data_IF_869076035591
#
_entry.id   IF_869076035591
#
_cell.length_a   1.000
_cell.length_b   1.000
_cell.length_c   1.000
_cell.angle_alpha   90.00
_cell.angle_beta   90.00
_cell.angle_gamma   90.00
#
_symmetry.space_group_name_H-M   'P 1'
#
loop_
_entity.id
_entity.type
_entity.pdbx_description
1 polymer ?
#
# COMPACT_ATOMS: atom_id res chain seq x y z
N UNK A 1 13.29 15.97 -4.51
CA UNK A 1 12.73 17.19 -4.66
C UNK A 1 12.65 17.86 -6.26
N UNK A 2 14.09 17.59 -6.75
CA UNK A 2 14.55 18.50 -8.14
C UNK A 2 13.58 17.52 -9.41
N UNK A 3 13.58 16.16 -8.81
CA UNK A 3 13.07 15.02 -9.87
C UNK A 3 11.64 15.40 -10.09
N UNK A 4 10.70 15.59 -9.45
CA UNK A 4 9.34 16.04 -9.27
C UNK A 4 9.29 17.19 -9.79
N UNK A 5 10.28 18.25 -9.78
CA UNK A 5 10.01 19.49 -10.58
C UNK A 5 10.29 19.21 -12.25
N UNK A 6 11.32 18.28 -12.32
CA UNK A 6 11.54 18.44 -13.78
C UNK A 6 10.32 17.20 -14.68
N UNK A 7 9.93 16.20 -13.71
CA UNK A 7 8.77 15.81 -14.16
C UNK A 7 7.67 16.73 -14.48
N UNK A 8 7.45 17.56 -13.94
CA UNK A 8 6.64 18.94 -14.08
C UNK A 8 6.45 19.50 -14.83
N UNK A 9 7.92 19.85 -15.21
CA UNK A 9 8.05 20.61 -16.27
C UNK A 9 7.97 19.56 -17.80
N UNK A 10 7.79 18.46 -17.60
CA UNK A 10 8.01 17.64 -18.76
C UNK A 10 6.58 17.17 -18.75
N UNK A 11 5.72 17.79 -18.30
CA UNK A 11 4.29 18.02 -19.07
C UNK A 11 3.52 16.25 -18.02
N UNK A 12 3.81 15.85 -16.68
CA UNK A 12 3.80 14.82 -15.87
C UNK A 12 2.26 15.50 -15.01
N UNK A 13 1.12 14.69 -15.47
CA UNK A 13 -0.10 14.70 -15.34
C UNK A 13 -0.20 13.72 -13.96
N UNK A 14 0.07 12.84 -13.85
CA UNK A 14 0.06 11.45 -12.49
C UNK A 14 1.28 10.93 -12.09
N UNK A 15 1.51 10.44 -10.83
CA UNK A 15 2.35 9.93 -10.36
C UNK A 15 1.68 8.79 -9.50
N UNK A 16 1.69 7.84 -9.38
CA UNK A 16 1.46 6.69 -8.40
C UNK A 16 3.15 6.26 -7.70
N UNK A 17 2.15 6.11 -6.39
CA UNK A 17 3.76 5.50 -5.54
C UNK A 17 3.16 4.50 -4.73
N UNK A 18 4.11 3.39 -5.19
CA UNK A 18 4.47 2.11 -4.04
C UNK A 18 4.56 2.11 -2.91
N UNK A 19 4.14 2.75 -1.99
CA UNK A 19 4.59 2.89 -0.64
C UNK A 19 4.57 2.12 0.02
N UNK A 20 3.39 1.03 -0.12
CA UNK A 20 2.75 -0.31 0.68
C UNK A 20 2.97 -0.24 2.58
N UNK A 21 3.55 0.02 3.35
CA UNK A 21 3.54 0.84 4.29
C UNK A 21 3.87 1.98 4.92
N UNK A 22 3.44 2.82 5.66
CA UNK A 22 3.95 3.51 6.87
C UNK A 22 4.62 3.41 7.45
N UNK A 23 4.78 2.28 8.17
CA UNK A 23 5.13 1.82 9.73
C UNK A 23 6.84 0.92 9.11
N UNK A 24 7.61 1.71 9.61
CA UNK A 24 9.07 2.02 9.34
C UNK A 24 9.69 -0.35 9.16
N UNK A 25 8.72 -0.84 10.62
CA UNK A 25 9.20 -2.05 10.97
C UNK A 25 8.62 -2.94 9.44
N UNK A 26 7.36 -2.67 9.16
CA UNK A 26 6.92 -3.37 7.90
C UNK A 26 7.88 -3.28 6.84
N UNK A 27 8.39 -1.89 6.46
CA UNK A 27 9.27 -1.37 5.12
C UNK A 27 10.37 -2.07 5.53
N UNK A 28 11.40 -2.33 6.35
CA UNK A 28 12.57 -2.68 6.92
C UNK A 28 12.00 -4.43 6.50
N UNK A 29 11.40 -5.04 6.36
CA UNK A 29 10.93 -6.71 6.73
C UNK A 29 10.34 -7.13 5.08
N UNK A 30 10.44 -6.33 4.59
CA UNK A 30 9.96 -6.55 2.76
C UNK A 30 10.97 -6.21 1.91
N UNK A 31 12.25 -5.93 3.05
CA UNK A 31 13.40 -5.14 2.07
C UNK A 31 13.29 -3.28 1.59
N UNK A 32 12.59 -2.89 1.94
CA UNK A 32 12.27 -1.28 1.82
C UNK A 32 12.84 -0.77 2.35
N UNK A 33 14.42 -0.03 2.15
CA UNK A 33 15.12 1.14 3.19
C UNK A 33 14.91 1.94 3.06
N UNK A 34 13.87 2.89 3.08
CA UNK A 34 13.44 4.24 3.36
C UNK A 34 12.70 4.53 4.95
N UNK A 35 12.79 5.55 4.95
CA UNK A 35 12.36 6.43 6.08
C UNK A 35 10.69 6.84 5.71
N UNK A 36 9.59 6.23 6.07
CA UNK A 36 8.04 6.61 5.62
C UNK A 36 7.50 8.04 5.66
N UNK A 37 8.53 8.88 6.68
CA UNK A 37 8.60 10.59 6.24
C UNK A 37 8.62 11.11 5.19
N UNK A 38 10.18 10.51 4.23
CA UNK A 38 10.44 10.97 3.30
C UNK A 38 9.27 10.69 2.46
N UNK A 39 8.39 9.75 2.20
CA UNK A 39 7.62 9.06 1.26
C UNK A 39 6.55 10.35 1.53
N UNK A 40 6.30 10.39 2.50
CA UNK A 40 5.01 11.31 2.73
C UNK A 40 5.36 12.83 2.50
N UNK A 41 6.61 13.88 2.36
CA UNK A 41 7.16 14.63 1.82
C UNK A 41 7.20 14.69 0.35
N UNK A 42 7.88 13.81 -0.14
CA UNK A 42 7.80 13.60 -1.33
C UNK A 42 6.22 13.89 -1.99
N UNK A 43 5.35 13.16 -1.68
CA UNK A 43 3.70 12.96 -2.23
C UNK A 43 3.10 14.05 -2.02
N UNK A 44 3.29 14.67 -0.66
CA UNK A 44 3.21 16.07 -0.77
C UNK A 44 3.41 17.10 -1.45
N UNK A 45 5.40 17.10 -2.00
CA UNK A 45 5.29 18.10 -2.88
C UNK A 45 4.62 17.76 -4.14
N UNK A 46 4.76 16.33 -4.52
CA UNK A 46 4.16 16.37 -5.98
C UNK A 46 2.64 16.93 -5.79
N UNK A 47 1.41 16.87 -4.86
CA UNK A 47 0.51 17.65 -4.82
C UNK A 47 0.96 19.39 -5.37
N UNK A 48 1.91 19.83 -4.27
CA UNK A 48 2.25 21.09 -4.19
C UNK A 48 2.47 21.38 -5.75
N UNK A 49 3.50 20.47 -6.17
CA UNK A 49 3.58 21.09 -8.06
C UNK A 49 2.85 20.99 -9.08
N UNK A 50 1.23 20.71 -8.52
CA UNK A 50 -0.15 20.10 -9.26
C UNK A 50 -0.22 18.93 -10.11
N UNK A 51 1.01 18.06 -9.46
CA UNK A 51 0.76 16.49 -10.26
C UNK A 51 -0.30 15.65 -9.58
N UNK A 52 -1.66 14.82 -10.21
CA UNK A 52 -1.88 14.56 -9.73
C UNK A 52 -1.22 12.72 -8.50
N UNK A 53 -1.90 12.88 -7.76
CA UNK A 53 -0.99 11.95 -6.52
C UNK A 53 -1.26 11.13 -5.99
N UNK A 54 -1.41 9.68 -6.44
CA UNK A 54 -1.92 8.49 -5.64
C UNK A 54 -1.04 7.72 -5.29
N UNK A 55 -1.22 6.75 -4.15
CA UNK A 55 -0.56 5.97 -3.48
C UNK A 55 -1.39 4.48 -2.86
N UNK A 56 -0.54 3.67 -2.86
CA UNK A 56 -0.70 2.12 -2.37
C UNK A 56 -0.38 2.24 -0.71
N UNK A 57 -1.48 1.30 -0.05
CA UNK A 57 -1.04 0.74 1.39
C UNK A 57 -1.68 -0.83 1.05
N UNK A 58 -0.08 -1.73 1.70
CA UNK A 58 -0.89 -3.17 0.97
C UNK A 58 -1.02 -3.28 2.80
N UNK A 59 -1.89 -4.44 2.97
CA UNK A 59 -2.40 -4.86 4.57
C UNK A 59 -1.85 -6.45 3.88
N UNK A 60 -1.08 -7.44 4.80
CA UNK A 60 -0.89 -8.65 5.25
C UNK A 60 0.27 -8.63 4.87
N UNK A 61 1.35 -8.19 5.22
CA UNK A 61 2.64 -8.62 4.92
C UNK A 61 3.21 -9.73 6.07
N UNK A 62 3.79 -10.66 6.51
CA UNK A 62 4.29 -11.96 7.00
C UNK A 62 5.09 -11.15 7.91
N UNK A 63 4.73 -11.17 8.97
CA UNK A 63 4.91 -10.71 10.64
C UNK A 63 4.14 -9.45 10.74
N UNK A 64 3.65 -8.51 10.06
CA UNK A 64 2.83 -7.59 10.35
C UNK A 64 1.86 -7.44 11.57
N UNK A 65 1.80 -7.20 12.50
CA UNK A 65 1.17 -6.94 13.60
C UNK A 65 -0.35 -5.70 13.20
N UNK A 66 -1.37 -6.11 13.80
CA UNK A 66 -2.28 -5.39 13.95
C UNK A 66 -2.02 -3.62 14.73
N UNK A 67 -1.26 -3.74 15.31
CA UNK A 67 -0.02 -2.42 15.97
C UNK A 67 0.52 -1.58 14.98
N UNK A 68 1.41 -2.02 14.04
CA UNK A 68 1.49 -1.85 12.88
C UNK A 68 1.18 -1.37 11.65
N UNK A 69 -0.44 -1.83 11.33
CA UNK A 69 -1.83 -1.13 10.17
C UNK A 69 -1.82 -0.14 11.23
N UNK A 70 -2.21 -0.06 12.38
CA UNK A 70 -2.53 1.29 12.94
C UNK A 70 -1.57 2.30 13.09
N UNK A 71 -0.05 2.16 13.09
CA UNK A 71 0.99 2.90 13.22
C UNK A 71 1.03 3.48 11.70
N UNK A 72 0.64 2.79 10.41
CA UNK A 72 0.74 3.20 9.30
C UNK A 72 -0.45 3.84 8.85
N UNK A 73 -1.98 3.35 9.31
CA UNK A 73 -2.77 4.63 9.67
C UNK A 73 -2.29 6.36 10.16
N UNK A 74 -2.15 5.75 11.24
CA UNK A 74 -1.52 7.19 12.26
C UNK A 74 -0.20 8.18 11.38
N UNK A 75 0.27 7.38 10.58
CA UNK A 75 1.67 8.08 10.22
C UNK A 75 1.03 9.28 8.25
N UNK A 76 -0.19 8.00 8.24
CA UNK A 76 -0.70 8.90 7.12
C UNK A 76 -1.70 10.04 7.01
N UNK A 77 -1.72 10.47 8.39
CA UNK A 77 -2.68 11.69 8.94
C UNK A 77 -1.60 13.13 8.54
N UNK A 78 -0.61 12.33 8.04
CA UNK A 78 0.43 14.22 7.70
C UNK A 78 0.04 14.13 6.38
N UNK A 79 -0.63 12.95 5.22
CA UNK A 79 -0.81 12.93 3.97
C UNK A 79 -1.99 14.20 3.72
N UNK A 80 -1.28 14.74 2.08
CA UNK A 80 -2.27 15.96 1.75
C UNK A 80 -3.72 15.58 1.48
N UNK A 81 -4.67 16.15 1.67
CA UNK A 81 -5.87 15.58 1.44
C UNK A 81 -6.01 15.20 -0.18
N UNK A 82 -5.87 15.81 -1.04
CA UNK A 82 -5.68 15.40 -2.37
C UNK A 82 -4.71 14.15 -2.84
N UNK A 83 -4.44 13.57 -1.85
CA UNK A 83 -3.65 12.34 -2.28
C UNK A 83 -4.95 10.99 -2.68
N UNK A 84 -4.44 10.78 -3.07
CA UNK A 84 -5.61 9.18 -3.91
C UNK A 84 -4.91 8.12 -3.22
N UNK A 85 -5.90 7.74 -2.20
CA UNK A 85 -5.27 6.43 -1.45
C UNK A 85 -5.57 5.04 -1.85
N UNK A 86 -5.24 3.80 -2.21
CA UNK A 86 -5.51 2.60 -2.79
C UNK A 86 -5.19 1.67 -1.65
N UNK A 87 -6.41 1.02 -1.16
CA UNK A 87 -5.77 -0.24 -0.12
C UNK A 87 -6.31 -1.77 -0.94
N UNK A 88 -4.86 -2.07 -1.02
CA UNK A 88 -5.02 -4.10 -1.44
C UNK A 88 -4.08 -4.56 -0.36
N UNK A 89 -4.69 -5.68 0.08
CA UNK A 89 -3.93 -6.78 0.57
C UNK A 89 -2.78 -7.23 -0.21
N UNK A 90 -2.00 -8.40 0.42
CA UNK A 90 -0.89 -8.85 -0.01
C UNK A 90 -1.18 -9.54 -1.60
N UNK A 91 -0.47 -9.78 -2.74
CA UNK A 91 -0.89 -10.23 -3.55
C UNK A 91 0.00 -11.61 -3.65
N UNK A 92 -0.40 -12.59 -4.23
CA UNK A 92 0.55 -13.59 -4.05
C UNK A 92 0.85 -13.54 -6.03
N UNK A 93 2.26 -13.36 -6.31
CA UNK A 93 2.37 -13.17 -7.90
C UNK A 93 3.45 -14.59 -8.30
N UNK A 94 3.09 -15.32 -8.94
CA UNK A 94 4.39 -16.08 -9.78
C UNK A 94 6.01 -15.35 -9.57
N UNK A 95 7.12 -15.74 -9.06
CA UNK A 95 8.60 -15.40 -9.47
C UNK A 95 8.38 -14.39 -8.47
N UNK A 96 7.70 -13.87 -7.41
CA UNK A 96 7.93 -13.22 -6.06
C UNK A 96 8.26 -13.58 -4.65
N UNK A 97 9.47 -13.57 -4.12
CA UNK A 97 9.41 -14.12 -2.36
C UNK A 97 8.10 -14.46 -2.33
N UNK A 98 7.18 -13.47 -1.72
CA UNK A 98 5.94 -13.94 -1.45
C UNK A 98 4.66 -15.42 -1.86
N UNK A 99 5.44 -15.79 -3.32
CA UNK A 99 4.90 -17.28 -4.23
C UNK A 99 5.42 -17.93 -3.27
N UNK A 100 6.87 -18.12 -2.90
CA UNK A 100 7.77 -19.05 -2.64
C UNK A 100 6.88 -19.22 -1.03
N UNK A 101 6.80 -18.27 -0.39
CA UNK A 101 6.74 -18.58 1.42
C UNK A 101 4.62 -19.32 1.41
N UNK A 102 4.01 -18.70 0.41
CA UNK A 102 2.58 -19.20 -0.04
C UNK A 102 2.79 -20.90 -0.38
N UNK A 103 3.56 -20.89 -1.13
CA UNK A 103 3.62 -22.42 -1.42
C UNK A 103 4.09 -23.24 -0.26
N UNK A 104 5.27 -22.78 0.56
CA UNK A 104 5.35 -23.45 1.94
C UNK A 104 4.36 -23.16 2.93
N UNK A 105 3.27 -22.38 2.76
CA UNK A 105 2.25 -22.48 3.36
C UNK A 105 1.34 -22.99 2.72
N UNK A 106 0.81 -23.94 2.22
CA UNK A 106 0.10 -25.09 1.53
C UNK A 106 -0.96 -23.83 0.29
N UNK A 107 -0.17 -23.06 -0.19
CA UNK A 107 -0.82 -22.02 -1.40
C UNK A 107 -1.20 -23.34 -2.26
N UNK A 108 -1.80 -23.76 -3.73
CA UNK A 108 -2.62 -24.87 -4.13
C UNK A 108 -2.00 -23.99 -5.49
N UNK A 109 -1.40 -24.04 -6.51
CA UNK A 109 -0.56 -23.12 -7.66
C UNK A 109 -2.05 -23.66 -8.53
N UNK A 110 -2.40 -24.55 -8.50
CA UNK A 110 -3.92 -25.11 -9.37
C UNK A 110 -5.28 -24.08 -9.28
N UNK A 111 -4.95 -22.85 -8.41
CA UNK A 111 -5.33 -22.01 -8.50
C UNK A 111 -5.65 -20.94 -9.76
N UNK A 112 -4.39 -20.82 -10.06
CA UNK A 112 -4.46 -20.00 -11.83
C UNK A 112 -5.26 -20.66 -13.05
N UNK A 113 -5.07 -22.17 -12.88
CA UNK A 113 -5.74 -22.65 -13.76
C UNK A 113 -7.00 -22.92 -13.25
N UNK A 114 -7.80 -22.23 -11.97
CA UNK A 114 -9.08 -22.26 -12.12
C UNK A 114 -10.06 -21.31 -12.20
N UNK A 115 -11.58 -20.87 -12.41
CA UNK A 115 -11.83 -19.78 -11.82
C UNK A 115 -12.26 -19.76 -10.92
N UNK A 116 -12.14 -18.25 -10.28
CA UNK A 116 -12.14 -17.87 -8.66
C UNK A 116 -12.90 -16.21 -9.08
N UNK A 117 -13.10 -15.63 -8.07
CA UNK A 117 -13.87 -14.57 -7.94
C UNK A 117 -13.14 -13.94 -8.15
N UNK A 118 -11.56 -13.70 -7.61
CA UNK A 118 -10.41 -12.76 -7.31
C UNK A 118 -9.75 -13.17 -8.60
N UNK A 119 -8.99 -11.89 -8.63
CA UNK A 119 -8.25 -12.49 -10.08
C UNK A 119 -6.72 -13.16 -9.79
N UNK A 120 -6.44 -12.82 -8.41
CA UNK A 120 -5.49 -12.52 -7.77
C UNK A 120 -5.88 -12.83 -6.63
N UNK A 121 -4.83 -13.48 -5.96
CA UNK A 121 -5.37 -14.62 -4.53
C UNK A 121 -4.40 -13.72 -3.57
N UNK A 122 -5.04 -13.38 -2.16
CA UNK A 122 -4.32 -12.98 -1.56
C UNK A 122 -3.24 -13.72 -0.60
N UNK A 123 -2.07 -13.18 -0.01
CA UNK A 123 -1.51 -13.91 1.02
C UNK A 123 -2.16 -14.27 2.26
N UNK A 124 -2.59 -15.34 2.58
CA UNK A 124 -3.28 -15.46 3.90
C UNK A 124 -2.15 -16.25 5.03
N UNK A 125 -1.22 -15.97 4.75
CA UNK A 125 -0.41 -16.96 6.00
C UNK A 125 0.13 -15.76 7.30
N UNK A 126 -0.58 -14.68 7.60
CA UNK A 126 -0.62 -13.36 8.24
C UNK A 126 -1.91 -12.83 8.35
N UNK A 127 -2.80 -13.24 7.88
CA UNK A 127 -4.32 -12.89 8.10
C UNK A 127 -5.69 -13.48 7.32
N UNK A 128 -6.38 -14.27 7.91
CA UNK A 128 -7.26 -14.62 7.12
C UNK A 128 -7.89 -14.08 6.13
N UNK A 129 -9.06 -14.35 4.72
CA UNK A 129 -9.13 -13.50 3.81
C UNK A 129 -10.50 -12.38 4.25
N UNK A 130 -11.43 -12.98 5.80
CA UNK A 130 -12.07 -12.26 5.80
C UNK A 130 -11.70 -10.96 6.89
N UNK A 131 -10.51 -11.31 7.64
CA UNK A 131 -9.81 -10.11 8.27
C UNK A 131 -8.90 -9.23 7.07
N UNK A 132 -8.37 -10.12 6.63
CA UNK A 132 -8.24 -9.03 5.22
C UNK A 132 -9.32 -7.87 4.63
N UNK A 133 -9.50 -8.42 4.23
CA UNK A 133 -10.99 -7.64 3.87
C UNK A 133 -11.58 -6.91 4.73
N UNK A 134 -11.40 -7.41 5.92
CA UNK A 134 -12.09 -6.33 7.11
C UNK A 134 -11.23 -5.11 7.15
N UNK A 135 -10.04 -5.38 6.83
CA UNK A 135 -9.00 -4.18 7.54
C UNK A 135 -8.27 -3.24 5.88
N UNK A 136 -8.70 -3.96 4.82
CA UNK A 136 -8.51 -3.13 4.10
C UNK A 136 -10.15 -1.89 3.90
N UNK A 137 -11.46 -2.19 4.34
CA UNK A 137 -12.52 -1.57 4.12
C UNK A 137 -12.37 -0.59 5.54
N UNK A 138 -11.35 -0.66 6.71
CA UNK A 138 -11.41 -0.16 7.74
C UNK A 138 -10.00 0.74 7.40
N UNK A 139 -9.06 0.59 6.86
CA UNK A 139 -8.09 1.48 5.84
C UNK A 139 -9.05 2.60 4.68
N UNK A 140 -9.97 2.09 3.67
CA UNK A 140 -10.66 3.03 3.15
C UNK A 140 -11.55 3.92 3.44
N UNK A 141 -11.90 3.40 4.65
CA UNK A 141 -12.92 4.31 5.50
C UNK A 141 -12.48 5.45 6.10
N UNK A 142 -11.01 5.03 6.58
CA UNK A 142 -10.57 6.16 7.55
C UNK A 142 -9.91 6.96 6.09
N UNK A 143 -9.36 6.70 5.37
CA UNK A 143 -8.90 7.71 3.97
C UNK A 143 -10.11 8.54 3.68
N UNK A 144 -11.08 8.02 3.00
CA UNK A 144 -12.68 8.72 3.22
C UNK A 144 -12.78 9.54 4.12
N UNK A 145 -12.54 9.78 5.56
CA UNK A 145 -13.06 10.52 6.49
C UNK A 145 -12.05 11.87 6.74
N UNK A 146 -10.63 11.47 6.38
CA UNK A 146 -9.71 12.08 6.43
C UNK A 146 -9.96 13.16 5.44
N UNK A 147 -9.93 12.85 4.11
CA UNK A 147 -10.29 13.55 3.15
C UNK A 147 -11.63 14.76 3.24
N UNK A 148 -12.30 14.50 4.21
CA UNK A 148 -13.53 15.16 4.24
C UNK A 148 -13.50 15.93 6.07
N UNK A 149 -12.62 16.25 6.63
CA UNK A 149 -12.60 16.99 7.65
C UNK A 149 -11.48 17.77 7.52
N UNK A 150 -10.78 17.77 6.18
CA UNK A 150 -10.27 18.81 5.56
C UNK A 150 -10.64 19.66 4.16
N UNK A 151 -12.12 19.38 4.14
CA UNK A 151 -12.68 19.98 3.26
C UNK A 151 -13.64 21.61 4.42
#
# INVERSE_FOLDING_TARGET
RELLILLRQAGCQKIFYGVDSLCEKVLYSVGRKYDPSLAMENLNLAVSLGIKTEMNIIIGFPGETERDRVETLKNSGRIHKDIDVVVNGLWILPGAEIYEMALRDGFNESYWLSEHEEAIPFYTGALSKDEMHGWIRRCESYFVLQQRVHK
#
